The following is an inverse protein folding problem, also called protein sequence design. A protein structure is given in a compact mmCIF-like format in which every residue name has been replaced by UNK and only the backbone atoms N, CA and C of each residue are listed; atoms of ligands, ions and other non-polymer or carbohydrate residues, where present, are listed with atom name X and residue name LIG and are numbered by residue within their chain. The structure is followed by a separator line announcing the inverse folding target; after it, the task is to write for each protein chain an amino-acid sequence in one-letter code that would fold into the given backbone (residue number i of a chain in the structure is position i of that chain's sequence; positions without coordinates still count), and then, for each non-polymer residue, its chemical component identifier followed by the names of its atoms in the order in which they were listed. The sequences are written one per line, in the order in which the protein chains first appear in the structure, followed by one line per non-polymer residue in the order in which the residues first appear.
data_IF_669181267984
#
_entry.id   IF_669181267984
#
_cell.length_a   1.000
_cell.length_b   1.000
_cell.length_c   1.000
_cell.angle_alpha   90.00
_cell.angle_beta   90.00
_cell.angle_gamma   90.00
#
_symmetry.space_group_name_H-M   'P 1'
#
loop_
_entity.id
_entity.type
_entity.pdbx_description
1 polymer ?
#
# COMPACT_ATOMS: atom_id res chain seq x y z
N UNK A 1 -15.27 5.04 5.52
CA UNK A 1 -14.34 4.69 5.80
C UNK A 1 -14.00 4.95 7.88
N UNK A 2 -13.73 3.94 8.36
CA UNK A 2 -13.81 3.87 10.04
C UNK A 2 -12.05 4.19 10.15
N UNK A 3 -11.42 5.48 10.99
CA UNK A 3 -10.40 5.48 11.65
C UNK A 3 -10.40 4.84 13.21
N UNK A 4 -9.71 4.30 13.63
CA UNK A 4 -8.93 4.53 14.88
C UNK A 4 -8.08 5.74 15.77
N UNK A 5 -7.98 5.13 17.01
CA UNK A 5 -7.03 6.39 17.86
C UNK A 5 -6.22 6.92 17.57
N UNK A 6 -5.30 6.28 16.41
CA UNK A 6 -4.66 6.38 16.24
C UNK A 6 -4.46 7.35 14.25
N UNK A 7 -5.68 7.92 14.16
CA UNK A 7 -6.39 8.11 13.03
C UNK A 7 -6.02 7.40 11.98
N UNK A 8 -5.42 5.96 11.94
CA UNK A 8 -5.43 4.95 10.54
C UNK A 8 -6.50 4.47 10.35
N UNK A 9 -6.76 4.26 9.00
CA UNK A 9 -7.90 3.62 7.94
C UNK A 9 -8.20 2.16 9.35
N UNK A 10 -9.11 1.97 10.08
CA UNK A 10 -9.63 0.58 10.76
C UNK A 10 -9.93 -0.28 9.60
N UNK A 11 -11.05 0.05 9.10
CA UNK A 11 -11.81 -0.50 8.09
C UNK A 11 -12.37 0.70 6.76
N UNK A 12 -12.57 0.07 6.02
CA UNK A 12 -13.00 0.44 4.44
C UNK A 12 -14.13 -0.35 3.88
N UNK A 13 -15.06 0.09 3.77
CA UNK A 13 -16.06 -0.71 3.28
C UNK A 13 -16.44 0.33 2.33
N UNK A 14 -16.36 -0.38 0.74
CA UNK A 14 -16.90 -0.52 -0.12
C UNK A 14 -18.57 -0.28 -0.51
N UNK A 15 -19.21 0.32 -1.67
CA UNK A 15 -20.59 0.21 -2.14
C UNK A 15 -21.30 -1.39 -2.71
N UNK A 16 -19.89 -1.53 -3.31
CA UNK A 16 -20.79 -2.95 -3.47
C UNK A 16 -19.83 -4.02 -2.56
N UNK A 17 -20.00 -3.98 -1.26
CA UNK A 17 -19.90 -4.44 -0.37
C UNK A 17 -18.66 -5.31 0.11
N UNK A 18 -17.84 -4.94 -0.87
CA UNK A 18 -16.45 -5.30 -0.68
C UNK A 18 -15.62 -4.34 0.59
N UNK A 19 -14.85 -4.97 1.18
CA UNK A 19 -14.52 -4.59 2.61
C UNK A 19 -12.74 -4.84 2.51
N UNK A 20 -11.96 -3.79 3.27
CA UNK A 20 -10.83 -4.11 4.14
C UNK A 20 -10.80 -3.76 5.68
N UNK A 21 -10.04 -4.18 6.08
CA UNK A 21 -9.91 -4.09 7.65
C UNK A 21 -8.68 -4.45 8.52
N UNK A 22 -8.21 -3.21 8.85
CA UNK A 22 -6.82 -3.20 8.80
C UNK A 22 -6.34 -3.51 10.72
N UNK A 23 -5.26 -3.93 10.79
CA UNK A 23 -4.78 -3.86 12.48
C UNK A 23 -3.65 -3.87 12.20
N UNK A 24 -3.18 -2.35 13.26
CA UNK A 24 -2.24 -1.82 13.87
C UNK A 24 -2.06 -2.07 15.00
N UNK A 25 -0.31 -2.22 15.21
CA UNK A 25 0.20 -2.46 16.82
C UNK A 25 0.14 -1.06 17.60
N UNK A 26 -0.01 -0.90 18.74
CA UNK A 26 0.03 0.57 19.44
C UNK A 26 0.79 1.37 18.97
N UNK A 27 2.07 0.80 18.58
CA UNK A 27 3.22 1.98 17.70
C UNK A 27 2.14 2.31 16.51
N UNK A 28 1.45 2.05 15.94
CA UNK A 28 0.82 2.24 14.47
C UNK A 28 0.99 2.08 13.46
N UNK A 29 1.90 0.76 13.35
CA UNK A 29 2.68 -0.85 12.74
C UNK A 29 1.44 -1.35 12.27
N UNK A 30 1.75 -1.28 10.91
CA UNK A 30 0.27 -2.37 10.15
C UNK A 30 0.87 -3.70 10.55
N UNK A 31 -0.47 -4.29 10.87
CA UNK A 31 -0.23 -5.90 11.43
C UNK A 31 -0.11 -6.87 10.66
N UNK A 32 -1.64 -6.50 9.84
CA UNK A 32 -2.73 -7.12 9.18
C UNK A 32 -3.62 -5.97 8.09
N UNK A 33 -4.02 -6.84 6.93
CA UNK A 33 -4.72 -6.72 6.55
C UNK A 33 -5.74 -7.82 6.09
N UNK A 34 -6.77 -7.12 5.96
CA UNK A 34 -8.01 -8.41 5.23
C UNK A 34 -8.96 -8.18 4.37
N UNK A 35 -8.92 -8.58 3.17
CA UNK A 35 -9.70 -8.09 2.16
C UNK A 35 -10.61 -9.08 2.07
N UNK A 36 -11.95 -8.65 1.81
CA UNK A 36 -13.19 -9.33 1.84
C UNK A 36 -13.78 -8.89 1.07
N UNK A 37 -14.22 -9.87 -0.57
CA UNK A 37 -14.92 -9.72 -1.19
C UNK A 37 -16.21 -10.26 -1.63
N UNK A 38 -17.46 -9.69 -1.21
CA UNK A 38 -18.74 -9.62 -1.14
C UNK A 38 -18.93 -10.96 -2.44
N UNK A 39 -20.51 -11.29 -2.26
CA UNK A 39 -20.83 -11.96 -3.13
C UNK A 39 -21.68 -11.03 -3.93
N UNK A 40 -21.91 -11.29 -5.34
CA UNK A 40 -23.11 -10.20 -5.86
C UNK A 40 -24.30 -10.21 -5.35
N UNK A 41 -24.80 -8.84 -5.67
CA UNK A 41 -26.04 -8.14 -5.38
C UNK A 41 -25.69 -7.78 -3.79
N UNK A 42 -24.73 -7.66 -3.36
CA UNK A 42 -24.51 -6.89 -1.98
C UNK A 42 -24.25 -5.64 -2.41
N UNK A 43 -25.01 -4.36 -1.61
CA UNK A 43 -25.14 -3.14 -2.00
C UNK A 43 -24.64 -2.47 -0.46
N UNK A 44 -23.81 -1.45 0.06
CA UNK A 44 -24.20 -0.67 1.31
C UNK A 44 -24.44 0.68 0.98
N UNK A 45 -25.10 1.59 1.54
CA UNK A 45 -25.13 2.85 1.23
C UNK A 45 -23.80 3.78 2.07
N UNK A 46 -23.49 4.71 1.24
CA UNK A 46 -22.43 5.24 1.30
C UNK A 46 -22.28 5.81 3.17
N UNK A 47 -21.36 5.62 3.70
CA UNK A 47 -21.23 6.02 5.29
C UNK A 47 -21.40 5.29 6.34
N UNK A 48 -22.19 3.83 5.56
CA UNK A 48 -22.72 2.69 6.57
C UNK A 48 -21.49 1.84 6.66
N UNK A 49 -21.13 1.02 7.51
CA UNK A 49 -20.54 0.06 7.48
C UNK A 49 -21.30 -1.41 7.80
N UNK A 50 -20.92 -2.38 7.06
CA UNK A 50 -22.03 -3.48 6.90
C UNK A 50 -20.75 -4.70 7.37
N UNK A 51 -21.31 -5.78 8.22
CA UNK A 51 -20.42 -6.70 8.43
C UNK A 51 -21.37 -7.73 7.84
N UNK A 52 -20.26 -8.36 6.95
CA UNK A 52 -21.06 -9.39 6.03
C UNK A 52 -21.06 -10.89 6.88
N UNK A 53 -21.87 -11.75 6.28
CA UNK A 53 -21.90 -13.09 7.48
C UNK A 53 -21.41 -14.14 5.80
N UNK A 54 -20.86 -15.05 6.59
CA UNK A 54 -19.71 -15.81 5.98
C UNK A 54 -20.36 -16.68 4.35
N UNK A 55 -22.05 -16.50 4.19
CA UNK A 55 -22.47 -16.95 2.77
C UNK A 55 -22.78 -15.38 1.98
N UNK A 56 -22.48 -14.18 2.57
CA UNK A 56 -22.03 -12.96 1.74
C UNK A 56 -20.52 -12.77 0.92
N UNK A 57 -19.89 -14.01 1.52
CA UNK A 57 -17.89 -13.09 1.31
C UNK A 57 -17.81 -14.41 0.32
N UNK A 58 -17.56 -14.03 -0.84
CA UNK A 58 -17.32 -14.90 -2.14
C UNK A 58 -15.26 -15.31 -1.75
N UNK A 59 -14.36 -14.12 -1.01
CA UNK A 59 -13.11 -14.88 -0.85
C UNK A 59 -12.84 -13.94 0.14
N UNK A 60 -11.75 -14.32 0.79
CA UNK A 60 -10.97 -13.61 2.09
C UNK A 60 -9.69 -13.94 1.75
N UNK A 61 -9.08 -12.65 1.73
CA UNK A 61 -7.58 -12.50 1.25
C UNK A 61 -6.82 -11.99 2.95
N UNK A 62 -5.75 -12.41 3.10
CA UNK A 62 -5.60 -12.31 4.50
C UNK A 62 -3.66 -11.91 4.55
N UNK A 63 -3.13 -10.50 4.60
CA UNK A 63 -1.91 -10.03 4.58
C UNK A 63 -1.50 -10.02 6.14
N UNK A 64 -0.42 -10.82 6.60
CA UNK A 64 0.48 -10.41 7.53
C UNK A 64 1.73 -9.80 7.52
N UNK A 65 1.81 -8.43 8.29
CA UNK A 65 3.70 -7.83 8.28
C UNK A 65 4.00 -8.76 9.88
N UNK A 66 5.23 -9.23 9.83
CA UNK A 66 6.22 -9.35 10.63
C UNK A 66 7.74 -8.54 10.37
N UNK A 67 8.03 -7.54 10.36
CA UNK A 67 9.05 -6.99 10.26
C UNK A 67 8.92 -6.93 8.46
N UNK A 68 10.01 -7.30 7.97
CA UNK A 68 10.07 -7.25 6.42
C UNK A 68 9.88 -8.54 5.71
N UNK A 69 8.99 -9.62 7.04
CA UNK A 69 8.50 -10.63 6.32
C UNK A 69 6.82 -10.28 6.32
N UNK A 70 6.45 -10.84 4.94
CA UNK A 70 4.60 -10.76 4.12
C UNK A 70 4.41 -12.51 4.48
N UNK A 71 3.47 -12.64 5.30
CA UNK A 71 2.74 -13.88 4.77
C UNK A 71 1.18 -13.28 4.21
N UNK A 72 0.97 -14.28 3.16
CA UNK A 72 -0.75 -14.23 2.28
C UNK A 72 -1.12 -15.47 2.91
N UNK A 73 -2.10 -15.02 3.30
CA UNK A 73 -3.31 -16.40 3.98
C UNK A 73 -2.52 -17.26 5.00
N UNK A 74 -1.69 -16.61 5.60
CA UNK A 74 -0.40 -17.53 6.76
C UNK A 74 0.39 -18.51 6.10
N UNK A 75 0.55 -18.06 5.08
CA UNK A 75 2.15 -18.91 4.22
C UNK A 75 3.11 -17.27 4.18
N UNK A 76 4.28 -17.62 4.20
CA UNK A 76 5.09 -16.81 3.81
C UNK A 76 5.21 -16.68 2.70
N UNK A 77 5.10 -15.50 1.93
CA UNK A 77 5.21 -15.14 0.51
C UNK A 77 5.91 -14.26 -0.16
N UNK A 78 6.95 -13.41 0.90
CA UNK A 78 7.78 -12.68 0.71
C UNK A 78 8.93 -12.03 2.10
N UNK A 79 9.93 -12.29 1.41
CA UNK A 79 11.04 -11.46 3.13
C UNK A 79 11.61 -10.31 1.78
N UNK A 80 10.91 -9.03 2.70
CA UNK A 80 11.46 -7.61 1.93
C UNK A 80 13.01 -7.23 2.10
N UNK A 81 14.12 -6.86 1.33
CA UNK A 81 15.40 -6.37 1.56
C UNK A 81 15.45 -5.04 1.03
N UNK A 82 16.46 -4.35 1.41
CA UNK A 82 17.12 -2.98 1.00
C UNK A 82 16.86 -2.85 -1.04
N UNK A 83 17.71 -4.21 -1.09
CA UNK A 83 17.65 -3.92 -2.47
C UNK A 83 16.94 -4.86 -3.52
N UNK A 84 15.49 -5.28 -2.97
CA UNK A 84 14.62 -6.01 -3.50
C UNK A 84 13.59 -6.73 -2.89
N UNK A 85 13.63 -8.67 -3.24
CA UNK A 85 12.36 -8.93 -1.98
C UNK A 85 12.87 -10.59 -2.30
N UNK A 86 12.54 -11.47 -1.67
CA UNK A 86 12.93 -12.60 -1.86
C UNK A 86 11.26 -13.53 -1.87
N UNK A 87 11.45 -14.18 -2.84
CA UNK A 87 10.02 -15.44 -2.54
C UNK A 87 10.93 -16.83 -2.84
N UNK A 88 9.98 -17.37 -1.37
CA UNK A 88 10.16 -18.80 -1.15
C UNK A 88 8.97 -19.80 -1.63
N UNK A 89 9.91 -20.67 -2.97
CA UNK A 89 8.64 -22.17 -2.33
C UNK A 89 9.28 -23.38 -2.40
N UNK A 90 8.69 -23.57 -1.27
CA UNK A 90 9.05 -24.02 -0.61
C UNK A 90 10.62 -24.61 0.75
N UNK A 91 11.53 -24.57 0.10
CA UNK A 91 12.88 -24.50 0.52
C UNK A 91 13.76 -23.88 -0.66
N UNK A 92 13.25 -23.38 -1.68
CA UNK A 92 13.62 -22.69 -2.65
C UNK A 92 13.46 -21.10 -2.53
N UNK A 93 14.96 -20.51 -2.52
CA UNK A 93 14.45 -19.33 -2.43
C UNK A 93 14.74 -18.27 -3.72
N UNK A 94 13.91 -17.14 -4.22
CA UNK A 94 13.94 -16.41 -5.62
C UNK A 94 14.27 -15.18 -5.21
N UNK A 95 15.62 -14.29 -5.88
CA UNK A 95 15.56 -13.05 -5.57
C UNK A 95 14.92 -12.28 -6.51
N UNK A 96 14.47 -11.31 -5.79
CA UNK A 96 14.07 -10.07 -6.87
C UNK A 96 14.63 -8.84 -6.74
N UNK A 97 15.11 -8.25 -7.70
CA UNK A 97 15.89 -6.78 -7.36
C UNK A 97 15.81 -5.77 -7.80
N UNK A 98 15.45 -4.97 -7.46
CA UNK A 98 14.85 -3.27 -7.40
C UNK A 98 16.13 -2.31 -8.31
N UNK A 99 15.11 -2.18 -9.20
CA UNK A 99 15.77 -0.35 -9.90
C UNK A 99 15.13 0.35 -9.45
N UNK A 100 15.79 1.30 -8.58
CA UNK A 100 14.88 2.71 -8.17
C UNK A 100 15.37 3.66 -9.01
N UNK A 101 15.12 5.00 -8.97
CA UNK A 101 15.15 6.37 -9.36
C UNK A 101 15.71 6.85 -8.08
N UNK A 102 15.89 8.21 -8.53
CA UNK A 102 16.76 9.06 -7.26
C UNK A 102 15.80 9.60 -6.26
N UNK A 103 14.49 9.28 -6.56
CA UNK A 103 13.39 9.23 -5.10
C UNK A 103 12.92 8.19 -4.29
N UNK A 104 14.04 6.57 -5.08
CA UNK A 104 13.47 5.13 -4.02
C UNK A 104 12.51 4.93 -4.87
N UNK A 105 11.84 5.01 -5.86
CA UNK A 105 10.65 4.35 -6.71
C UNK A 105 11.35 3.32 -7.50
N UNK A 106 10.27 2.23 -7.31
CA UNK A 106 10.84 1.02 -7.61
C UNK A 106 10.75 1.10 -9.34
N UNK A 107 11.22 0.83 -10.32
CA UNK A 107 10.78 1.94 -11.74
C UNK A 107 10.92 0.50 -12.38
N UNK A 108 11.75 -0.57 -11.98
CA UNK A 108 11.81 -2.18 -12.88
C UNK A 108 12.27 -3.19 -11.39
N UNK A 109 11.79 -4.31 -11.77
CA UNK A 109 11.90 -5.43 -10.98
C UNK A 109 12.56 -6.23 -12.18
N UNK A 110 13.78 -6.91 -11.74
CA UNK A 110 14.56 -8.17 -12.06
C UNK A 110 14.47 -9.26 -11.04
N UNK A 111 14.29 -10.46 -12.10
CA UNK A 111 14.66 -11.86 -11.31
C UNK A 111 16.46 -11.75 -11.45
N UNK A 112 16.29 -12.94 -10.07
CA UNK A 112 17.74 -13.11 -9.61
C UNK A 112 19.19 -13.71 -11.14
N UNK A 113 18.78 -14.04 -12.10
CA UNK A 113 19.11 -13.91 -13.54
C UNK A 113 19.71 -12.86 -14.15
N UNK A 114 19.54 -12.02 -13.69
CA UNK A 114 19.81 -10.18 -13.76
C UNK A 114 19.60 -9.77 -15.51
N UNK A 115 18.46 -10.91 -16.45
CA UNK A 115 18.09 -10.52 -17.27
C UNK A 115 16.73 -10.52 -17.83
N UNK A 116 15.94 -10.74 -16.98
CA UNK A 116 14.50 -10.88 -17.08
C UNK A 116 13.97 -9.77 -16.52
N UNK A 117 13.36 -9.09 -17.17
CA UNK A 117 12.32 -8.32 -16.24
C UNK A 117 11.19 -8.54 -16.03
N UNK A 118 10.94 -8.47 -14.44
CA UNK A 118 9.43 -9.03 -14.00
C UNK A 118 8.54 -8.18 -13.48
N UNK A 119 8.95 -6.74 -13.85
CA UNK A 119 7.84 -5.80 -13.76
C UNK A 119 8.60 -4.35 -14.39
N UNK A 120 7.86 -3.78 -14.89
CA UNK A 120 8.49 -2.03 -14.83
C UNK A 120 7.14 -1.15 -14.72
N UNK A 121 7.11 -0.27 -13.82
CA UNK A 121 6.73 1.15 -13.46
C UNK A 121 7.07 2.38 -14.15
N UNK A 122 6.16 2.98 -14.66
CA UNK A 122 5.96 4.34 -14.59
C UNK A 122 5.14 5.16 -13.65
N UNK A 123 5.34 6.15 -13.52
CA UNK A 123 4.43 7.25 -12.33
C UNK A 123 4.57 8.55 -12.56
N UNK A 124 3.64 8.88 -12.57
CA UNK A 124 2.99 10.54 -12.11
C UNK A 124 3.98 11.24 -11.38
N UNK A 125 3.96 12.03 -11.24
CA UNK A 125 4.58 12.98 -9.92
C UNK A 125 4.09 12.73 -8.30
N UNK A 126 2.43 12.54 -8.39
CA UNK A 126 2.40 11.95 -6.95
C UNK A 126 2.30 10.43 -7.00
N UNK A 127 2.99 9.66 -7.91
CA UNK A 127 3.02 8.40 -7.84
C UNK A 127 2.25 7.38 -8.44
N UNK A 128 0.85 8.10 -9.36
CA UNK A 128 -0.10 7.42 -10.19
C UNK A 128 0.68 6.85 -11.34
N UNK A 129 0.26 5.73 -11.37
CA UNK A 129 0.43 4.60 -12.48
C UNK A 129 0.46 5.13 -13.67
N UNK A 130 1.13 5.23 -14.67
CA UNK A 130 0.48 5.35 -15.77
C UNK A 130 1.28 4.54 -17.50
N UNK A 131 2.03 3.54 -16.38
CA UNK A 131 2.62 2.77 -17.79
C UNK A 131 3.00 1.57 -16.66
N UNK A 132 2.53 0.66 -16.83
CA UNK A 132 2.82 -1.45 -16.43
C UNK A 132 3.73 -1.55 -16.85
N UNK A 133 4.82 -1.93 -17.58
CA UNK A 133 5.17 -3.11 -18.45
C UNK A 133 4.54 -4.58 -18.10
N UNK A 134 4.80 -5.44 -19.07
CA UNK A 134 4.62 -6.87 -18.82
C UNK A 134 4.89 -7.48 -17.50
N UNK A 135 4.24 -7.37 -16.44
CA UNK A 135 4.30 -8.03 -15.19
C UNK A 135 4.24 -9.38 -15.23
N UNK A 136 5.19 -10.35 -14.81
CA UNK A 136 5.05 -11.51 -14.50
C UNK A 136 5.34 -11.39 -13.13
N UNK A 137 5.10 -10.86 -12.28
CA UNK A 137 5.08 -10.11 -11.26
C UNK A 137 4.42 -8.92 -10.85
N UNK A 138 3.82 -9.12 -10.14
CA UNK A 138 2.40 -7.74 -9.45
C UNK A 138 3.26 -7.16 -7.78
N UNK A 139 4.08 -7.12 -7.76
CA UNK A 139 4.83 -6.90 -6.34
C UNK A 139 4.13 -5.17 -6.29
N UNK A 140 3.84 -5.16 -4.62
CA UNK A 140 3.12 -3.85 -4.23
C UNK A 140 4.02 -2.72 -3.65
N UNK A 141 5.15 -3.00 -4.00
CA UNK A 141 5.93 -2.17 -3.44
C UNK A 141 6.52 -1.34 -4.12
N UNK A 142 6.11 -0.19 -4.85
CA UNK A 142 6.72 0.76 -6.10
C UNK A 142 6.92 2.38 -5.96
N UNK A 143 6.13 3.44 -5.38
CA UNK A 143 6.36 5.13 -5.76
C UNK A 143 6.99 5.01 -4.18
N UNK A 144 8.21 5.48 -4.44
CA UNK A 144 8.96 5.65 -2.97
C UNK A 144 9.00 4.70 -2.33
N UNK A 145 9.38 3.16 -2.57
CA UNK A 145 9.11 1.78 -1.69
C UNK A 145 8.06 1.43 -1.04
N UNK A 146 7.32 2.26 -1.51
CA UNK A 146 5.23 2.23 -0.29
C UNK A 146 4.70 1.25 -1.17
N UNK A 147 4.00 0.49 -0.63
CA UNK A 147 3.27 -0.65 -0.44
C UNK A 147 1.89 0.32 -1.14
N UNK A 148 1.51 -0.17 -2.28
CA UNK A 148 0.31 0.07 -2.99
C UNK A 148 -0.82 -0.70 -2.77
N UNK A 149 -1.90 -0.43 -2.43
CA UNK A 149 -2.92 -1.36 -1.99
C UNK A 149 -3.87 -1.03 -3.34
N UNK A 150 -3.88 -1.64 -3.72
CA UNK A 150 -4.85 -2.21 -5.18
C UNK A 150 -6.04 -2.90 -4.83
N UNK A 151 -6.46 -3.31 -3.84
CA UNK A 151 -7.30 -4.05 -3.67
C UNK A 151 -8.95 -3.31 -4.07
N UNK A 152 -9.49 -3.90 -4.77
CA UNK A 152 -11.06 -3.50 -4.87
C UNK A 152 -10.86 -1.75 -5.34
N UNK A 153 -10.10 -1.59 -5.93
CA UNK A 153 -9.67 -0.33 -6.85
C UNK A 153 -9.30 0.88 -5.55
N UNK A 154 -8.93 0.84 -4.48
CA UNK A 154 -8.55 1.82 -3.63
C UNK A 154 -7.27 2.39 -3.88
N UNK A 155 -6.04 1.74 -4.38
CA UNK A 155 -5.16 2.49 -5.47
C UNK A 155 -4.55 3.49 -4.28
N UNK A 156 -4.21 2.86 -2.42
CA UNK A 156 -3.57 4.02 -2.20
C UNK A 156 -2.41 3.24 -1.25
N UNK A 157 -1.34 4.22 -1.29
CA UNK A 157 -0.17 3.86 -1.06
C UNK A 157 0.09 3.91 0.83
N UNK A 158 0.77 3.10 1.45
CA UNK A 158 1.26 2.96 2.52
C UNK A 158 2.19 3.55 2.89
N UNK A 159 2.11 5.21 3.57
CA UNK A 159 3.34 5.87 4.17
C UNK A 159 3.93 5.40 5.70
N UNK A 160 3.12 4.23 6.08
CA UNK A 160 3.21 4.21 7.58
C UNK A 160 1.68 5.49 8.85
N UNK A 161 2.30 6.32 8.83
CA UNK A 161 1.47 7.78 9.57
C UNK A 161 0.15 7.80 8.74
N UNK A 162 0.25 7.53 7.40
CA UNK A 162 -0.91 7.92 6.26
C UNK A 162 -0.91 7.02 5.64
N UNK A 163 -2.25 7.24 4.78
CA UNK A 163 -2.57 6.55 3.74
C UNK A 163 -2.73 7.73 2.63
N UNK A 164 -1.88 7.90 1.28
CA UNK A 164 -1.86 8.69 0.46
C UNK A 164 -2.56 8.08 -0.96
N UNK A 165 -3.65 8.94 -1.27
CA UNK A 165 -4.19 8.74 -3.09
C UNK A 165 -3.49 9.31 -3.79
N UNK A 166 -2.83 8.77 -4.62
CA UNK A 166 -2.23 9.09 -5.91
C UNK A 166 -2.69 10.07 -6.66
N UNK A 167 -4.26 9.78 -7.11
CA UNK A 167 -4.52 10.33 -8.16
C UNK A 167 -5.21 11.62 -7.85
N UNK A 168 -5.50 11.78 -6.47
CA UNK A 168 -6.14 13.02 -5.61
C UNK A 168 -4.33 13.83 -5.28
N UNK A 169 -3.46 13.02 -5.20
CA UNK A 169 -1.97 13.75 -4.61
C UNK A 169 -1.92 14.25 -2.93
N UNK A 170 -2.41 13.77 -2.50
CA UNK A 170 -3.04 14.50 -1.01
C UNK A 170 -2.44 12.84 -0.12
N UNK A 171 -2.53 12.98 1.29
CA UNK A 171 -2.69 12.03 2.31
C UNK A 171 -4.11 12.10 2.65
N UNK A 172 -4.40 11.13 3.40
CA UNK A 172 -6.31 11.04 3.90
C UNK A 172 -6.67 11.27 4.63
N UNK A 173 -5.59 11.30 5.64
CA UNK A 173 -5.67 11.77 6.82
C UNK A 173 -5.06 13.14 7.20
N UNK A 174 -5.37 13.55 8.55
CA UNK A 174 -4.79 15.14 8.85
C UNK A 174 -3.40 14.86 9.48
N UNK A 175 -2.07 15.28 9.03
CA UNK A 175 -0.81 14.91 9.09
C UNK A 175 -0.62 15.63 10.79
N UNK A 176 0.15 13.98 11.18
CA UNK A 176 0.88 14.04 12.96
C UNK A 176 1.45 15.45 13.25
N UNK A 177 2.34 16.03 12.30
CA UNK A 177 3.30 16.55 12.74
C UNK A 177 2.55 18.00 12.08
N UNK A 178 1.42 18.08 11.79
CA UNK A 178 0.58 19.76 11.50
C UNK A 178 1.15 21.05 12.11
N UNK A 179 1.29 20.74 13.32
CA UNK A 179 1.90 22.15 13.91
C UNK A 179 3.02 22.57 13.66
N UNK A 180 4.04 21.07 12.84
CA UNK A 180 5.63 22.08 12.08
C UNK A 180 4.93 22.87 11.10
N UNK A 181 4.01 22.49 10.36
CA UNK A 181 3.68 23.16 8.59
C UNK A 181 2.24 24.03 8.68
N UNK A 182 2.36 25.11 9.34
CA UNK A 182 1.31 25.66 9.62
C UNK A 182 0.55 26.47 8.54
N UNK A 183 2.01 26.55 7.15
CA UNK A 183 1.07 27.32 5.79
C UNK A 183 0.76 26.83 5.11
N UNK A 184 1.46 24.96 5.18
CA UNK A 184 0.19 23.98 4.30
C UNK A 184 -0.75 23.52 4.88
N UNK A 185 -1.59 22.71 3.58
CA UNK A 185 -2.60 21.88 3.71
C UNK A 185 -2.69 21.25 4.69
N UNK A 186 -3.22 20.39 5.92
CA UNK A 186 -2.82 19.58 6.22
C UNK A 186 -2.98 18.44 6.18
N UNK A 187 -3.09 17.97 4.73
CA UNK A 187 -3.30 16.58 4.01
C UNK A 187 -2.29 16.71 2.57
N UNK A 188 -1.45 18.00 2.59
CA UNK A 188 -0.61 17.96 1.50
C UNK A 188 0.53 16.79 1.72
N UNK A 189 0.60 16.30 0.42
CA UNK A 189 2.10 15.43 0.11
C UNK A 189 3.40 16.28 -0.02
N UNK A 190 4.10 16.37 0.73
CA UNK A 190 5.39 16.99 0.46
C UNK A 190 5.18 18.74 0.14
N UNK A 191 3.96 18.90 0.80
CA UNK A 191 3.74 20.53 0.47
C UNK A 191 3.71 20.90 -1.29
N UNK A 192 3.07 20.07 -1.93
CA UNK A 192 2.97 19.82 -2.87
C UNK A 192 4.23 19.81 -4.26
N UNK A 193 5.02 19.51 -3.79
CA UNK A 193 6.32 19.69 -4.55
C UNK A 193 7.10 17.69 -4.12
N UNK A 194 6.50 17.05 -5.07
CA UNK A 194 6.68 15.66 -5.10
C UNK A 194 7.81 15.39 -5.66
N UNK A 195 8.47 15.78 -6.72
CA UNK A 195 9.81 15.87 -7.16
C UNK A 195 10.91 15.84 -6.83
N UNK A 196 10.85 17.17 -5.84
CA UNK A 196 12.12 17.62 -5.01
C UNK A 196 12.49 16.99 -3.83
N UNK A 197 10.73 16.58 -3.39
CA UNK A 197 10.53 15.84 -1.73
C UNK A 197 10.25 14.90 -1.70
N UNK A 198 10.72 14.01 -0.39
CA UNK A 198 10.17 12.49 0.18
C UNK A 198 9.35 12.60 1.41
N UNK A 199 8.39 12.32 1.27
CA UNK A 199 7.84 11.83 2.74
C UNK A 199 8.52 10.37 3.10
N UNK A 200 9.64 10.08 4.21
CA UNK A 200 8.97 8.54 4.10
C UNK A 200 8.51 7.53 4.56
N UNK A 201 8.46 8.27 6.18
CA UNK A 201 6.99 7.83 6.91
C UNK A 201 5.58 8.70 7.02
N UNK A 202 5.54 9.35 6.37
CA UNK A 202 3.88 9.98 6.53
C UNK A 202 3.99 10.97 7.63
N UNK A 203 4.82 12.03 7.66
CA UNK A 203 4.69 12.63 8.89
C UNK A 203 5.81 13.67 8.34
N UNK A 204 7.12 13.88 8.09
CA UNK A 204 7.82 15.30 7.69
C UNK A 204 8.12 14.59 6.17
N UNK A 205 8.76 15.37 5.47
CA UNK A 205 9.16 15.57 4.53
C UNK A 205 10.85 16.42 4.17
N UNK A 206 11.60 15.63 3.59
CA UNK A 206 12.54 16.41 3.18
C UNK A 206 13.03 16.17 1.49
N UNK A 207 14.43 17.21 1.42
CA UNK A 207 15.05 17.48 0.11
C UNK A 207 15.57 15.94 -0.24
#
# INVERSE_FOLDING_TARGET
IQYNQLNLPSTQQFTNGNRADYLYGADGVKRRVTHKTAIANISVPMGQIKELTSGQVSQTHTTDYCGNMIYENGNLSKILTEEGFVTVSGTTPTYHYYLKDHQGNNRVVLHQNGTTVEQVNHYYPFGGLFGEGTATSNQAYKYNGKELDRTHGLDWYDYGARMSDAVLGRFMSIDPSAESYYNNSLYAYCGNNPITRIDPDGRDWYK
#
